data_IF_407264661278
#
_entry.id   IF_407264661278
#
_cell.length_a   1.000
_cell.length_b   1.000
_cell.length_c   1.000
_cell.angle_alpha   90.00
_cell.angle_beta   90.00
_cell.angle_gamma   90.00
#
_symmetry.space_group_name_H-M   'P 1'
#
loop_
_entity.id
_entity.type
_entity.pdbx_description
1 polymer ?
#
# COMPACT_ATOMS: atom_id res chain seq x y z
N UNK A 1 -35.51 33.93 25.61
CA UNK A 1 -34.51 32.94 25.30
C UNK A 1 -33.30 33.03 24.63
N UNK A 2 -32.88 31.85 24.91
CA UNK A 2 -31.57 32.09 25.01
C UNK A 2 -30.97 30.73 23.92
N UNK A 3 -30.66 30.98 22.68
CA UNK A 3 -30.38 30.05 21.66
C UNK A 3 -28.87 29.47 21.85
N UNK A 4 -29.08 27.81 22.37
CA UNK A 4 -27.50 27.58 22.79
C UNK A 4 -27.58 26.47 21.98
N UNK A 5 -26.27 27.59 20.59
CA UNK A 5 -26.05 26.98 19.40
C UNK A 5 -24.66 25.70 19.82
N UNK A 6 -25.24 24.71 20.05
CA UNK A 6 -24.05 23.29 20.33
C UNK A 6 -23.10 23.10 19.07
N UNK A 7 -22.41 24.03 19.51
CA UNK A 7 -21.16 23.47 17.70
C UNK A 7 -20.63 21.96 18.50
N UNK A 8 -21.15 21.33 17.76
CA UNK A 8 -20.67 19.89 17.90
C UNK A 8 -19.47 20.07 17.02
N UNK A 9 -18.10 20.42 17.40
CA UNK A 9 -16.54 19.59 16.76
C UNK A 9 -16.90 18.55 16.60
N UNK A 10 -17.54 18.13 15.89
CA UNK A 10 -16.44 16.50 15.27
C UNK A 10 -14.97 17.10 15.02
N UNK A 11 -14.37 16.55 16.41
CA UNK A 11 -12.77 16.46 16.37
C UNK A 11 -13.08 15.34 15.19
N UNK A 12 -12.80 15.00 13.87
CA UNK A 12 -11.98 14.27 13.21
C UNK A 12 -10.65 14.56 13.31
N UNK A 13 -10.10 13.79 14.17
CA UNK A 13 -8.61 14.14 14.60
C UNK A 13 -8.30 13.69 12.62
N UNK A 14 -8.49 14.56 11.85
CA UNK A 14 -7.45 14.64 10.47
C UNK A 14 -6.25 14.36 10.44
N UNK A 15 -5.87 12.97 11.08
CA UNK A 15 -4.57 12.81 10.20
C UNK A 15 -4.13 13.46 9.17
N UNK A 16 -3.41 14.92 8.93
CA UNK A 16 -2.58 15.21 8.30
C UNK A 16 -1.69 14.28 8.34
N UNK A 17 -1.14 13.52 6.61
CA UNK A 17 -0.31 13.09 6.13
C UNK A 17 0.85 14.02 5.91
N UNK A 18 0.88 15.20 6.90
CA UNK A 18 1.97 16.08 6.66
C UNK A 18 3.60 15.14 6.74
N UNK A 19 4.29 16.27 6.27
CA UNK A 19 6.07 15.36 6.39
C UNK A 19 6.15 14.46 7.37
N UNK A 20 5.59 13.49 7.46
CA UNK A 20 6.26 12.39 8.45
C UNK A 20 7.83 11.85 7.85
N UNK A 21 8.80 12.33 9.12
CA UNK A 21 10.03 11.61 9.14
C UNK A 21 9.76 10.28 8.29
N UNK A 22 11.51 9.75 7.53
CA UNK A 22 11.49 8.72 7.12
C UNK A 22 11.95 7.45 8.50
N UNK A 23 11.51 8.18 9.40
CA UNK A 23 11.58 7.50 10.74
C UNK A 23 11.01 7.22 11.64
N UNK A 24 9.79 6.78 11.29
CA UNK A 24 8.54 6.21 11.74
C UNK A 24 8.69 5.16 12.85
N UNK A 25 8.46 6.01 14.14
CA UNK A 25 8.45 4.41 15.36
C UNK A 25 7.08 3.68 15.19
N UNK A 26 6.15 3.60 14.59
CA UNK A 26 4.86 3.18 14.81
C UNK A 26 4.13 3.19 13.54
N UNK A 27 3.42 2.25 12.88
CA UNK A 27 2.23 2.52 11.70
C UNK A 27 1.09 3.52 11.99
N UNK A 28 0.62 3.98 11.27
CA UNK A 28 -0.46 4.94 11.21
C UNK A 28 -1.65 4.15 11.79
N UNK A 29 -2.63 4.44 12.51
CA UNK A 29 -3.79 4.12 12.85
C UNK A 29 -5.08 4.29 11.93
N UNK A 30 -5.20 4.01 11.10
CA UNK A 30 -6.30 4.77 10.36
C UNK A 30 -7.73 4.62 10.46
N UNK A 31 -8.30 5.11 10.40
CA UNK A 31 -9.89 4.86 10.42
C UNK A 31 -10.64 3.45 9.77
N UNK A 32 -11.67 3.07 10.32
CA UNK A 32 -11.69 1.28 9.96
C UNK A 32 -13.29 1.71 8.40
N UNK A 33 -13.36 1.45 7.76
CA UNK A 33 -14.19 1.51 6.71
C UNK A 33 -15.30 -0.02 6.83
N UNK A 34 -16.14 0.77 7.87
CA UNK A 34 -17.15 -0.41 8.08
C UNK A 34 -18.05 -0.92 6.74
N UNK A 35 -17.48 -0.13 6.02
CA UNK A 35 -18.74 -0.46 4.26
C UNK A 35 -17.84 -1.08 3.79
N UNK A 36 -16.58 -1.94 3.62
CA UNK A 36 -15.65 -2.35 2.73
C UNK A 36 -16.21 -3.73 2.25
N UNK A 37 -15.72 -4.13 0.62
CA UNK A 37 -16.00 -4.99 0.21
C UNK A 37 -15.34 -5.31 -0.40
N UNK A 38 -14.35 -6.67 0.40
CA UNK A 38 -13.19 -7.19 0.07
C UNK A 38 -13.54 -8.26 -0.84
N UNK A 39 -14.53 -8.70 -1.50
CA UNK A 39 -14.81 -9.60 -2.19
C UNK A 39 -14.63 -9.09 -3.76
N UNK A 40 -14.68 -7.68 -3.56
CA UNK A 40 -14.56 -6.45 -4.87
C UNK A 40 -13.40 -6.55 -5.12
N UNK A 41 -12.76 -5.82 -3.61
CA UNK A 41 -11.06 -5.27 -4.16
C UNK A 41 -10.35 -6.39 -4.37
N UNK A 42 -10.19 -7.49 -3.70
CA UNK A 42 -9.10 -8.66 -3.96
C UNK A 42 -10.01 -9.78 -5.22
N UNK A 43 -10.35 -8.79 -6.27
CA UNK A 43 -10.45 -9.00 -8.06
C UNK A 43 -9.42 -8.68 -8.87
N UNK A 44 -8.61 -9.40 -9.03
CA UNK A 44 -7.48 -9.09 -10.32
C UNK A 44 -6.38 -8.57 -10.08
N UNK A 45 -5.94 -7.46 -11.16
CA UNK A 45 -4.61 -6.77 -10.68
C UNK A 45 -4.75 -5.45 -10.02
N UNK A 46 -4.23 -4.78 -9.53
CA UNK A 46 -3.64 -3.53 -9.30
C UNK A 46 -2.69 -3.06 -9.30
N UNK A 47 -1.98 -2.34 -10.19
CA UNK A 47 -1.26 -1.26 -10.61
C UNK A 47 -0.89 0.04 -9.63
N UNK A 48 0.28 -0.16 -9.01
CA UNK A 48 0.88 1.12 -8.50
C UNK A 48 0.91 2.11 -9.59
N UNK A 49 0.24 3.68 -9.86
CA UNK A 49 0.17 4.73 -10.23
C UNK A 49 1.29 5.71 -9.80
N UNK A 50 1.17 5.71 -8.24
CA UNK A 50 1.79 6.63 -7.40
C UNK A 50 2.42 6.28 -6.09
N UNK A 51 3.37 6.83 -5.68
CA UNK A 51 3.64 6.24 -4.14
C UNK A 51 3.72 7.49 -3.28
N UNK A 52 4.29 7.70 -2.39
CA UNK A 52 4.50 8.85 -1.41
C UNK A 52 5.89 8.95 -1.57
N UNK A 53 6.50 7.26 -1.21
CA UNK A 53 8.08 7.05 -0.62
C UNK A 53 8.47 6.29 -1.78
N UNK A 54 9.75 6.07 -1.70
CA UNK A 54 10.59 4.84 -2.34
C UNK A 54 11.18 5.35 -3.80
N UNK A 55 11.17 4.42 -4.50
CA UNK A 55 11.91 4.62 -6.04
C UNK A 55 10.98 4.45 -7.07
N UNK A 56 11.50 4.72 -8.38
CA UNK A 56 10.64 4.08 -9.37
C UNK A 56 10.65 2.64 -9.23
N UNK A 57 11.49 2.18 -8.88
CA UNK A 57 10.51 0.32 -8.70
C UNK A 57 9.67 0.25 -7.96
N UNK A 58 9.07 1.20 -6.91
CA UNK A 58 7.66 1.02 -6.25
C UNK A 58 6.65 1.27 -6.69
N UNK A 59 6.95 2.10 -7.49
CA UNK A 59 5.45 2.40 -8.43
C UNK A 59 5.47 1.66 -9.78
N UNK A 60 6.17 1.40 -10.15
CA UNK A 60 6.58 -0.08 -11.32
C UNK A 60 5.47 -1.08 -10.17
N UNK A 61 5.56 -1.64 -9.12
CA UNK A 61 4.81 -2.69 -8.55
C UNK A 61 3.62 -3.38 -9.03
N UNK A 62 3.34 -4.15 -9.46
CA UNK A 62 1.64 -4.80 -9.67
C UNK A 62 1.49 -5.82 -8.57
N UNK A 63 0.49 -5.58 -8.22
CA UNK A 63 -0.41 -6.10 -7.05
C UNK A 63 -1.60 -7.42 -7.54
N UNK A 64 -1.28 -8.81 -7.68
CA UNK A 64 -2.15 -9.62 -7.99
C UNK A 64 -2.81 -10.13 -6.98
N UNK A 65 -3.91 -9.75 -6.59
CA UNK A 65 -4.76 -9.91 -5.09
C UNK A 65 -5.81 -11.19 -5.54
N UNK A 66 -5.61 -11.80 -4.45
CA UNK A 66 -7.45 -12.63 -4.30
C UNK A 66 -7.57 -13.15 -3.12
N UNK A 67 -8.90 -13.98 -2.65
CA UNK A 67 -9.30 -14.55 -1.89
C UNK A 67 -8.91 -16.04 -2.09
N UNK A 68 -8.51 -16.58 -1.26
CA UNK A 68 -8.92 -18.27 -1.62
C UNK A 68 -9.78 -18.55 -1.60
N UNK A 69 -10.08 -19.95 -1.93
CA UNK A 69 -11.35 -20.83 -1.34
C UNK A 69 -11.63 -21.23 0.45
N UNK A 70 -10.65 -21.27 0.91
CA UNK A 70 -10.22 -21.21 2.30
C UNK A 70 -10.75 -19.89 2.76
N UNK A 71 -10.84 -18.91 2.24
CA UNK A 71 -11.68 -17.21 2.77
C UNK A 71 -10.02 -16.99 2.96
N UNK A 72 -8.75 -17.26 2.62
CA UNK A 72 -7.71 -16.68 2.98
C UNK A 72 -7.11 -15.70 1.80
N UNK A 73 -6.58 -14.81 2.20
CA UNK A 73 -6.10 -13.41 1.35
C UNK A 73 -4.57 -13.69 0.90
N UNK A 74 -4.15 -13.78 -0.44
CA UNK A 74 -3.00 -13.88 -1.11
C UNK A 74 -2.84 -12.65 -2.16
N UNK A 75 -1.76 -11.69 -1.87
CA UNK A 75 -1.00 -10.95 -2.33
C UNK A 75 0.16 -11.48 -3.32
N UNK A 76 0.27 -11.64 -4.76
CA UNK A 76 1.27 -11.59 -5.41
C UNK A 76 1.81 -9.97 -5.31
N UNK A 77 3.52 -9.74 -5.38
CA UNK A 77 3.52 -8.69 -5.95
C UNK A 77 5.25 -8.48 -5.93
N UNK A 78 5.40 -9.54 -7.42
CA UNK A 78 6.54 -9.62 -8.00
C UNK A 78 7.21 -8.62 -9.04
N UNK A 79 8.21 -8.14 -8.31
CA UNK A 79 9.26 -6.43 -8.99
C UNK A 79 10.22 -6.86 -9.10
N UNK A 80 10.74 -5.63 -9.62
CA UNK A 80 12.03 -5.21 -8.94
C UNK A 80 12.17 -4.35 -7.81
N UNK A 81 12.92 -4.03 -6.45
CA UNK A 81 13.17 -3.75 -5.17
C UNK A 81 14.31 -2.87 -5.16
N UNK A 82 14.38 -1.91 -4.76
CA UNK A 82 15.61 -1.15 -4.36
C UNK A 82 15.75 -1.03 -3.23
N UNK A 83 16.98 -1.25 -2.13
CA UNK A 83 16.89 -1.09 -0.70
C UNK A 83 18.30 -0.38 -0.26
N UNK A 84 18.60 0.75 -1.62
CA UNK A 84 20.02 1.59 -1.82
C UNK A 84 20.90 1.24 -2.33
N UNK A 85 20.46 0.37 -3.42
CA UNK A 85 21.59 -0.23 -4.45
C UNK A 85 20.98 -0.26 -6.03
N UNK A 86 21.41 -0.78 -6.50
CA UNK A 86 20.90 -1.44 -8.13
C UNK A 86 19.76 -2.04 -7.87
N UNK A 87 18.33 -1.78 -8.59
CA UNK A 87 16.93 -2.41 -8.45
C UNK A 87 17.56 -3.99 -8.50
N UNK A 88 17.00 -5.20 -7.53
CA UNK A 88 17.23 -6.19 -7.76
C UNK A 88 15.55 -7.32 -8.00
N UNK A 89 15.35 -8.37 -8.95
CA UNK A 89 14.05 -8.91 -8.85
C UNK A 89 14.07 -9.44 -7.88
N UNK A 90 12.52 -9.43 -7.37
CA UNK A 90 12.24 -10.65 -6.25
C UNK A 90 10.62 -10.96 -6.66
N UNK A 91 10.96 -12.43 -6.04
CA UNK A 91 9.38 -13.05 -6.00
C UNK A 91 8.76 -12.46 -4.09
N UNK A 92 7.71 -12.33 -4.02
CA UNK A 92 6.92 -11.55 -2.86
C UNK A 92 5.37 -12.72 -2.80
N UNK A 93 5.23 -13.23 -2.12
CA UNK A 93 3.71 -13.26 -1.14
C UNK A 93 3.58 -13.00 -0.22
N UNK A 94 2.83 -12.30 0.19
CA UNK A 94 2.03 -11.86 0.74
C UNK A 94 0.34 -13.01 1.21
N UNK A 95 0.54 -13.54 2.64
CA UNK A 95 -0.45 -14.25 3.17
C UNK A 95 -1.22 -13.53 4.16
N UNK A 96 -2.52 -13.52 4.14
CA UNK A 96 -3.43 -12.88 5.49
C UNK A 96 -4.60 -14.04 5.90
N UNK A 97 -5.00 -14.12 7.23
CA UNK A 97 -6.20 -15.08 7.78
C UNK A 97 -7.62 -14.27 7.06
N UNK A 98 -8.51 -14.66 7.36
CA UNK A 98 -10.24 -14.28 7.06
C UNK A 98 -10.36 -13.39 8.18
N UNK A 99 -9.97 -13.02 9.33
CA UNK A 99 -9.78 -12.27 10.02
C UNK A 99 -9.52 -10.62 9.50
N UNK A 100 -10.08 -9.99 8.92
CA UNK A 100 -10.00 -8.81 8.57
C UNK A 100 -10.88 -8.03 9.16
N UNK A 101 -10.61 -6.49 9.73
CA UNK A 101 -11.18 -5.35 10.00
C UNK A 101 -11.64 -4.32 9.17
N UNK A 102 -12.47 -4.44 7.89
CA UNK A 102 -13.43 -3.33 7.79
C UNK A 102 -12.21 -2.33 6.62
N UNK A 103 -11.13 -3.05 5.81
CA UNK A 103 -10.56 -2.52 4.65
C UNK A 103 -8.86 -2.71 5.39
N UNK A 104 -8.68 -3.26 6.96
CA UNK A 104 -7.60 -3.35 7.31
C UNK A 104 -6.46 -4.88 7.57
N UNK A 105 -6.14 -5.28 6.67
CA UNK A 105 -5.39 -6.68 6.67
C UNK A 105 -4.27 -6.61 7.27
N UNK A 106 -3.68 -7.39 8.07
CA UNK A 106 -2.61 -8.05 8.71
C UNK A 106 -1.85 -9.08 7.54
N UNK A 107 -0.95 -9.01 7.40
CA UNK A 107 -0.31 -9.65 6.13
C UNK A 107 1.03 -10.54 6.58
N UNK A 108 1.21 -11.64 5.83
CA UNK A 108 2.49 -12.50 6.60
C UNK A 108 3.19 -12.38 5.11
N UNK A 109 4.55 -11.84 4.90
CA UNK A 109 4.90 -11.08 3.56
C UNK A 109 6.62 -12.57 3.40
N UNK A 110 6.68 -12.92 2.39
CA UNK A 110 7.99 -13.58 2.23
C UNK A 110 8.67 -12.86 0.93
N UNK A 111 9.64 -13.03 0.88
CA UNK A 111 10.17 -12.16 -0.71
C UNK A 111 11.58 -12.73 -1.00
N UNK A 112 11.88 -13.34 -2.09
CA UNK A 112 13.07 -14.11 -2.77
C UNK A 112 13.72 -13.62 -3.53
N UNK A 113 14.70 -13.18 -3.85
CA UNK A 113 15.75 -13.15 -4.76
C UNK A 113 15.76 -14.30 -6.10
N UNK A 114 15.49 -13.85 -6.95
CA UNK A 114 16.16 -14.92 -7.95
C UNK A 114 17.64 -14.81 -8.04
N UNK A 115 18.54 -16.22 -8.61
CA UNK A 115 19.07 -16.89 -8.91
C UNK A 115 19.81 -17.66 -7.54
N UNK A 116 21.01 -19.26 -8.08
CA UNK A 116 21.38 -20.09 -7.23
C UNK A 116 22.34 -19.44 -6.19
N UNK A 117 23.16 -18.65 -6.64
CA UNK A 117 24.03 -17.59 -5.32
C UNK A 117 23.39 -16.71 -4.94
N UNK A 118 23.97 -15.83 -4.03
CA UNK A 118 23.20 -15.06 -3.05
C UNK A 118 21.92 -14.87 -3.11
N UNK A 119 20.99 -16.03 -2.75
CA UNK A 119 19.57 -16.13 -2.67
C UNK A 119 19.30 -15.01 -1.51
N UNK A 120 19.05 -13.99 -1.46
CA UNK A 120 18.22 -13.42 -0.40
C UNK A 120 16.90 -13.58 0.19
N UNK A 121 16.58 -14.13 1.41
CA UNK A 121 15.32 -14.56 1.82
C UNK A 121 14.57 -13.91 3.01
N UNK A 122 13.74 -12.93 3.31
CA UNK A 122 13.51 -12.20 4.31
C UNK A 122 11.58 -12.39 3.71
N UNK A 123 11.22 -12.22 5.46
CA UNK A 123 9.70 -12.54 6.07
C UNK A 123 10.04 -11.17 6.90
N UNK A 124 8.72 -10.19 6.29
CA UNK A 124 8.20 -9.14 7.26
C UNK A 124 6.74 -9.44 7.34
N UNK A 125 6.33 -8.27 8.52
CA UNK A 125 4.70 -8.15 8.30
C UNK A 125 3.97 -7.05 7.74
N UNK A 126 3.02 -7.03 6.81
CA UNK A 126 2.62 -5.85 6.20
C UNK A 126 0.98 -5.80 6.47
N UNK A 127 0.75 -4.43 7.35
CA UNK A 127 -0.22 -4.15 7.87
C UNK A 127 -0.69 -2.87 6.31
N UNK A 128 -1.89 -3.56 5.87
CA UNK A 128 -2.36 -3.07 4.62
C UNK A 128 -3.74 -2.34 4.79
N UNK A 129 -4.12 -0.98 4.40
CA UNK A 129 -5.30 -0.57 4.99
C UNK A 129 -5.84 0.00 3.60
N UNK A 130 -6.95 0.01 3.30
CA UNK A 130 -7.47 0.29 2.22
C UNK A 130 -8.88 1.23 2.84
N UNK A 131 -7.76 2.62 2.48
CA UNK A 131 -8.38 3.71 2.84
C UNK A 131 -9.31 4.77 1.75
N UNK A 132 -9.46 4.61 1.06
CA UNK A 132 -10.52 4.52 0.18
C UNK A 132 -10.79 3.53 -1.86
N UNK A 133 -10.95 3.46 -2.29
CA UNK A 133 -11.74 2.54 -3.31
C UNK A 133 -13.28 2.92 -4.21
N UNK A 134 -13.08 3.07 -5.25
CA UNK A 134 -14.11 2.20 -6.17
C UNK A 134 -14.39 1.08 -6.66
N UNK A 135 -13.23 0.28 -6.17
CA UNK A 135 -13.19 -1.39 -6.51
C UNK A 135 -12.56 -1.38 -8.00
N UNK A 136 -13.10 -0.39 -8.64
CA UNK A 136 -13.10 -0.88 -10.11
C UNK A 136 -11.78 0.22 -10.79
N UNK A 137 -11.82 0.89 -10.44
CA UNK A 137 -11.14 1.71 -10.97
C UNK A 137 -9.79 2.47 -10.45
N UNK A 138 -9.56 2.80 -8.77
CA UNK A 138 -8.79 3.10 -8.16
C UNK A 138 -8.83 2.50 -7.01
N UNK A 139 -7.76 2.50 -5.64
CA UNK A 139 -7.59 2.62 -4.48
C UNK A 139 -6.71 3.11 -4.37
N UNK A 140 -6.76 3.97 -2.82
CA UNK A 140 -5.45 4.50 -1.79
C UNK A 140 -5.55 3.37 -0.48
N UNK A 141 -4.10 3.16 -1.07
CA UNK A 141 -3.77 2.38 -0.04
C UNK A 141 -2.87 2.82 1.15
N UNK A 142 -2.59 2.32 2.09
CA UNK A 142 -1.37 2.59 3.46
C UNK A 142 -1.03 1.30 3.72
N UNK A 143 -0.01 1.19 3.12
CA UNK A 143 0.71 0.14 3.66
C UNK A 143 1.92 0.41 4.75
N UNK A 144 2.15 -0.58 5.51
CA UNK A 144 3.03 -0.34 6.60
C UNK A 144 3.74 -1.52 6.53
N UNK A 145 5.17 -1.83 7.10
CA UNK A 145 5.94 -2.46 6.95
C UNK A 145 6.88 -3.08 8.35
N UNK A 146 6.62 -4.17 9.17
CA UNK A 146 7.21 -4.37 10.36
C UNK A 146 8.20 -5.67 9.85
N UNK A 147 9.40 -5.65 10.71
CA UNK A 147 10.63 -6.32 10.28
C UNK A 147 11.03 -6.09 11.59
N UNK A 148 12.26 -7.26 11.64
CA UNK A 148 13.41 -7.10 12.75
C UNK A 148 14.45 -7.55 11.98
N UNK A 149 15.40 -6.62 12.06
CA UNK A 149 16.80 -6.79 11.37
C UNK A 149 18.03 -7.03 12.55
N UNK A 150 18.82 -8.07 12.74
CA UNK A 150 18.84 -8.74 13.85
C UNK A 150 18.44 -8.56 14.99
N UNK A 151 18.23 -7.33 15.63
CA UNK A 151 17.92 -6.96 16.76
C UNK A 151 16.96 -5.66 16.83
N UNK A 152 16.78 -4.80 15.47
CA UNK A 152 16.22 -3.54 16.03
C UNK A 152 14.95 -3.83 15.05
N UNK A 153 13.96 -3.25 15.50
CA UNK A 153 12.51 -2.92 15.01
C UNK A 153 13.14 -2.21 13.90
N UNK A 154 12.29 -2.64 12.83
CA UNK A 154 12.18 -1.54 10.98
C UNK A 154 10.89 -1.35 10.79
N UNK A 155 10.57 -0.35 10.70
CA UNK A 155 9.09 0.28 10.06
C UNK A 155 9.31 0.97 9.30
N UNK A 156 8.62 0.72 7.60
CA UNK A 156 8.84 1.72 6.79
C UNK A 156 7.22 1.94 5.91
N UNK A 157 6.70 2.64 6.22
CA UNK A 157 4.84 2.73 5.60
C UNK A 157 4.95 3.76 4.23
N UNK A 158 4.28 3.79 3.68
CA UNK A 158 3.70 4.11 2.34
C UNK A 158 2.10 4.29 1.94
N UNK A 159 2.14 5.71 1.55
CA UNK A 159 0.78 5.74 0.95
C UNK A 159 0.26 5.31 -0.64
N UNK A 160 0.22 4.69 -0.95
CA UNK A 160 -0.28 4.14 -2.32
C UNK A 160 -0.95 4.50 -3.41
N UNK A 161 -1.43 4.82 -4.60
CA UNK A 161 -1.91 4.74 -4.97
C UNK A 161 -2.20 3.95 -6.28
N UNK A 162 -3.37 3.68 -6.28
CA UNK A 162 -2.87 2.07 -7.34
C UNK A 162 -4.39 1.87 -8.06
N UNK A 163 -4.56 1.73 -9.48
CA UNK A 163 -5.33 1.88 -10.04
C UNK A 163 -5.50 -0.07 -11.38
N UNK A 164 -6.71 -0.13 -11.64
CA UNK A 164 -7.12 -1.09 -12.70
C UNK A 164 -5.89 -1.01 -13.83
N UNK A 165 -5.33 0.27 -14.66
CA UNK A 165 -4.71 0.21 -15.26
C UNK A 165 -3.22 1.27 -14.67
N UNK A 166 -2.01 0.50 -15.96
CA UNK A 166 -1.10 0.57 -15.49
C UNK A 166 -0.94 2.54 -15.43
N UNK A 167 -1.40 3.10 -16.33
CA UNK A 167 -1.04 4.84 -16.51
C UNK A 167 -2.49 5.55 -15.82
N UNK A 168 -3.48 4.67 -15.42
CA UNK A 168 -4.91 5.28 -14.72
C UNK A 168 -4.98 6.44 -13.72
N UNK A 169 -5.71 7.65 -14.36
CA UNK A 169 -6.06 9.21 -13.31
C UNK A 169 -7.30 8.86 -12.62
N UNK A 170 -7.72 9.07 -11.53
CA UNK A 170 -8.81 9.38 -11.23
C UNK A 170 -9.06 10.47 -10.44
N UNK A 171 -9.69 11.38 -10.78
CA UNK A 171 -10.11 13.01 -9.39
C UNK A 171 -10.25 12.49 -8.39
N UNK A 172 -11.10 11.79 -7.95
CA UNK A 172 -11.45 11.63 -7.05
C UNK A 172 -10.23 11.36 -5.53
N UNK A 173 -9.50 10.87 -6.34
CA UNK A 173 -8.15 10.50 -5.61
C UNK A 173 -7.49 11.71 -4.96
N UNK A 174 -7.22 13.06 -5.84
CA UNK A 174 -6.75 14.47 -5.42
C UNK A 174 -8.17 14.56 -4.19
N UNK A 175 -8.77 15.14 -4.18
CA UNK A 175 -9.66 14.82 -3.19
C UNK A 175 -9.86 14.35 -1.37
N UNK A 176 -9.29 12.71 -1.96
CA UNK A 176 -8.77 12.45 -0.74
C UNK A 176 -7.81 12.60 -0.18
N UNK A 177 -6.72 13.25 -1.17
CA UNK A 177 -5.19 13.17 -0.58
C UNK A 177 -5.60 14.78 -0.31
N UNK A 178 -6.79 15.76 -0.20
CA UNK A 178 -6.59 17.14 0.53
C UNK A 178 -7.01 16.48 1.63
N UNK A 179 -8.33 15.84 2.38
CA UNK A 179 -8.51 15.53 3.34
C UNK A 179 -7.45 15.18 4.48
N UNK A 180 -6.34 14.73 3.63
CA UNK A 180 -5.14 14.34 4.66
C UNK A 180 -3.86 15.12 4.60
N UNK A 181 -4.51 16.57 3.82
CA UNK A 181 -3.38 17.49 3.48
C UNK A 181 -2.19 17.53 2.71
N UNK A 182 -2.04 16.53 1.90
CA UNK A 182 -1.72 16.06 0.47
C UNK A 182 -2.18 16.65 -1.21
N UNK A 183 -1.27 16.10 -1.99
CA UNK A 183 -1.53 16.18 -3.37
C UNK A 183 -1.11 15.19 -3.87
N UNK A 184 -1.46 15.14 -5.06
CA UNK A 184 -0.75 14.00 -6.25
C UNK A 184 0.83 14.20 -6.22
N UNK A 185 1.26 16.04 -6.70
CA UNK A 185 2.79 16.46 -6.67
C UNK A 185 3.50 15.94 -6.32
N UNK A 186 3.17 15.66 -4.50
CA UNK A 186 3.95 14.60 -3.27
C UNK A 186 4.72 13.76 -3.45
N UNK A 187 3.71 12.86 -4.78
CA UNK A 187 4.07 11.72 -4.78
C UNK A 187 4.58 11.19 -6.26
N UNK A 188 5.92 10.24 -6.02
CA UNK A 188 6.40 9.47 -7.19
C UNK A 188 5.46 9.06 -8.18
N UNK A 189 5.13 9.31 -9.31
CA UNK A 189 4.45 8.75 -10.37
C UNK A 189 5.06 7.89 -11.44
N UNK A 190 4.76 6.54 -11.58
CA UNK A 190 4.66 5.43 -12.71
C UNK A 190 4.96 5.98 -13.94
N UNK A 191 4.13 7.46 -14.43
CA UNK A 191 4.05 8.06 -15.72
C UNK A 191 5.55 8.49 -16.33
N UNK A 192 6.08 8.54 -14.85
CA UNK A 192 7.32 10.01 -14.97
C UNK A 192 8.56 8.33 -14.95
N UNK A 193 8.25 7.17 -14.42
CA UNK A 193 9.16 6.35 -14.04
C UNK A 193 9.39 5.21 -15.23
N UNK A 194 10.90 5.23 -15.27
CA UNK A 194 10.83 3.80 -15.74
C UNK A 194 11.07 2.39 -15.74
N UNK A 195 9.84 1.49 -15.99
CA UNK A 195 9.91 0.59 -15.26
C UNK A 195 10.52 -0.70 -16.15
N UNK A 196 11.00 -1.36 -15.28
CA UNK A 196 11.54 -2.66 -16.09
C UNK A 196 11.38 -3.86 -16.23
N UNK A 197 11.57 -4.56 -17.30
CA UNK A 197 10.58 -5.33 -17.80
C UNK A 197 11.05 -6.88 -16.93
N UNK A 198 9.93 -7.58 -16.61
CA UNK A 198 9.80 -8.82 -15.77
C UNK A 198 10.89 -9.61 -16.36
N UNK A 199 11.92 -10.41 -15.95
CA UNK A 199 12.50 -11.06 -16.24
C UNK A 199 12.29 -12.78 -16.62
N UNK A 200 11.06 -12.81 -15.99
CA UNK A 200 10.12 -14.26 -16.09
C UNK A 200 9.31 -14.08 -17.25
N UNK A 201 9.14 -14.75 -18.23
CA UNK A 201 8.58 -15.07 -19.56
C UNK A 201 7.35 -15.56 -18.57
N UNK A 202 6.27 -14.88 -19.06
CA UNK A 202 4.60 -15.49 -18.99
C UNK A 202 4.33 -16.60 -19.98
#
# INVERSE_FOLDING_TARGET
MRIIIAVVFFGVLQFAFGEYPPDTDACLELEDDKNFNSAKFFKGTWYVTNARYGSNSTVCLEYIVKIRKNGTINIVADGYYDFGGPPRYYRVRCEGTKEYKNGKFYLQCRQHSRGKENKIKFNFQLDWTVVETDYNKFAIVYGCVRTVIKTVAFIEDNLLILHRKKNGLNRNVEETLQLYESSLQNFLSREDSICLPSPVKS
#
